data_IF_094079674293
#
_entry.id   IF_094079674293
#
_cell.length_a   1.000
_cell.length_b   1.000
_cell.length_c   1.000
_cell.angle_alpha   90.00
_cell.angle_beta   90.00
_cell.angle_gamma   90.00
#
_symmetry.space_group_name_H-M   'P 1'
#
loop_
_entity.id
_entity.type
_entity.pdbx_description
1 polymer ?
#
# COMPACT_ATOMS: atom_id res chain seq x y z
N UNK A 1 7.45 -18.08 8.49
CA UNK A 1 6.78 -16.31 8.26
C UNK A 1 7.79 -15.79 8.91
N UNK A 2 8.39 -14.60 8.72
CA UNK A 2 9.42 -13.46 8.85
C UNK A 2 8.68 -12.74 10.56
N UNK A 3 9.82 -12.78 11.21
CA UNK A 3 9.12 -12.50 13.05
C UNK A 3 9.31 -11.32 13.24
N UNK A 4 10.16 -10.34 12.09
CA UNK A 4 9.48 -8.74 11.82
C UNK A 4 8.93 -8.38 11.37
N UNK A 5 7.82 -9.18 10.43
CA UNK A 5 6.59 -8.25 10.19
C UNK A 5 5.74 -7.80 11.33
N UNK A 6 5.27 -6.96 11.47
CA UNK A 6 5.11 -5.72 12.94
C UNK A 6 3.69 -5.10 12.23
N UNK A 7 3.37 -5.65 11.19
CA UNK A 7 1.95 -4.90 10.60
C UNK A 7 1.45 -5.08 9.28
N UNK A 8 0.53 -3.97 8.69
CA UNK A 8 0.07 -3.81 7.48
C UNK A 8 -0.36 -2.23 6.98
N UNK A 9 0.21 -1.87 5.57
CA UNK A 9 -0.25 -0.13 5.60
C UNK A 9 -1.14 -0.12 4.22
N UNK A 10 -2.28 0.17 4.22
CA UNK A 10 -2.61 0.86 2.63
C UNK A 10 -2.98 2.26 2.85
N UNK A 11 -2.89 2.56 1.43
CA UNK A 11 -3.49 4.42 1.43
C UNK A 11 -4.41 4.49 -0.07
N UNK A 12 -5.33 4.58 0.21
CA UNK A 12 -6.86 4.55 -0.25
C UNK A 12 -6.61 5.77 -1.89
N UNK A 13 -6.92 4.48 -3.32
CA UNK A 13 -6.55 5.32 -4.49
C UNK A 13 -4.92 5.61 -4.78
N UNK A 14 -4.44 4.48 -4.27
CA UNK A 14 -2.46 4.17 -4.42
C UNK A 14 -2.08 2.87 -4.54
N UNK A 15 -1.42 2.29 -5.06
CA UNK A 15 -0.61 1.10 -5.02
C UNK A 15 0.12 0.93 -3.20
N UNK A 16 -0.07 1.37 -2.68
CA UNK A 16 0.33 1.49 -1.81
C UNK A 16 -0.40 0.45 -0.40
N UNK A 17 0.04 -1.01 -0.15
CA UNK A 17 -0.63 -2.33 0.27
C UNK A 17 0.85 -3.01 0.43
N UNK A 18 1.13 -3.31 1.58
CA UNK A 18 2.07 -3.33 1.56
C UNK A 18 2.12 -4.24 2.99
N UNK A 19 3.40 -5.25 3.86
CA UNK A 19 3.66 -5.43 4.97
C UNK A 19 4.34 -4.24 5.34
N UNK A 20 4.28 -4.09 6.83
CA UNK A 20 5.09 -3.45 7.11
C UNK A 20 6.32 -4.22 8.55
N UNK A 21 7.45 -3.56 8.35
CA UNK A 21 8.18 -4.47 8.87
C UNK A 21 9.21 -3.72 9.81
N UNK A 22 10.00 -4.25 11.18
CA UNK A 22 10.77 -3.54 12.01
C UNK A 22 11.97 -4.28 12.21
N UNK A 23 13.27 -4.11 12.20
CA UNK A 23 14.50 -4.72 12.21
C UNK A 23 14.95 -3.80 13.66
N UNK A 24 16.46 -3.91 13.79
CA UNK A 24 17.01 -3.69 14.81
C UNK A 24 17.54 -2.45 14.72
N UNK A 25 17.70 -2.29 13.16
CA UNK A 25 18.53 -0.54 12.47
C UNK A 25 17.49 -0.55 11.22
N UNK A 26 17.76 0.76 10.51
CA UNK A 26 17.34 1.44 9.02
C UNK A 26 17.97 0.93 8.03
N UNK A 27 18.45 -0.09 8.15
CA UNK A 27 19.30 -0.41 7.02
C UNK A 27 18.72 -2.04 6.50
N UNK A 28 18.90 -2.76 7.13
CA UNK A 28 18.56 -3.76 6.81
C UNK A 28 17.05 -4.38 5.75
N UNK A 29 15.80 -3.51 5.95
CA UNK A 29 15.00 -3.79 5.00
C UNK A 29 15.26 -2.98 3.61
N UNK A 30 16.27 -1.79 3.80
CA UNK A 30 16.62 -1.12 2.03
C UNK A 30 16.72 -1.70 0.73
N UNK A 31 17.30 -3.17 1.19
CA UNK A 31 17.53 -3.99 0.28
C UNK A 31 16.42 -5.28 0.82
N UNK A 32 15.58 -5.45 1.14
CA UNK A 32 15.30 -7.04 1.65
C UNK A 32 13.53 -6.92 1.51
N UNK A 33 13.09 -8.01 1.09
CA UNK A 33 12.17 -8.40 0.94
C UNK A 33 11.23 -8.84 2.51
N UNK A 34 10.16 -8.67 2.51
CA UNK A 34 9.06 -8.95 3.00
C UNK A 34 9.72 -10.68 4.18
N UNK A 35 9.96 -11.57 3.22
CA UNK A 35 10.69 -12.91 3.58
C UNK A 35 11.86 -13.12 3.88
N UNK A 36 12.85 -11.82 3.83
CA UNK A 36 13.73 -11.71 4.01
C UNK A 36 15.20 -12.04 2.75
N UNK A 37 14.54 -11.91 1.85
CA UNK A 37 15.44 -12.13 0.84
C UNK A 37 15.95 -10.94 0.33
N UNK A 38 16.81 -10.68 -0.89
CA UNK A 38 17.54 -9.10 -1.21
C UNK A 38 16.63 -9.11 -1.84
N UNK A 39 16.34 -7.86 -2.43
CA UNK A 39 15.42 -6.91 -3.92
C UNK A 39 16.23 -5.75 -3.47
N UNK A 40 15.94 -5.01 -4.98
CA UNK A 40 16.37 -3.72 -4.85
C UNK A 40 15.13 -2.71 -4.50
N UNK A 41 14.01 -3.10 -4.53
CA UNK A 41 12.86 -2.42 -3.84
C UNK A 41 12.86 -2.49 -2.63
N UNK A 42 13.57 -3.04 -2.05
CA UNK A 42 13.46 -3.12 -0.16
C UNK A 42 11.64 -3.52 0.10
N UNK A 43 11.70 -2.98 1.47
CA UNK A 43 10.46 -3.20 2.07
C UNK A 43 9.83 -1.50 2.53
N UNK A 44 8.99 -2.04 3.38
CA UNK A 44 8.09 -1.28 3.81
C UNK A 44 8.48 -1.22 5.67
N UNK A 45 9.65 -0.48 6.14
CA UNK A 45 9.72 -0.50 7.33
C UNK A 45 9.59 0.86 8.53
N UNK A 46 9.23 0.15 9.45
CA UNK A 46 9.28 1.11 10.73
C UNK A 46 10.55 1.68 11.44
N UNK A 47 10.75 2.60 11.71
CA UNK A 47 12.32 3.44 12.54
C UNK A 47 12.33 2.51 13.90
N UNK A 48 13.44 1.95 13.45
CA UNK A 48 13.79 0.90 14.89
C UNK A 48 13.71 1.49 16.11
N UNK A 49 13.97 2.85 16.07
CA UNK A 49 13.68 4.00 17.51
C UNK A 49 12.15 3.79 18.02
N UNK A 50 11.01 3.49 17.17
CA UNK A 50 9.93 3.92 17.15
C UNK A 50 8.93 2.21 17.76
N UNK A 51 8.35 2.17 18.95
CA UNK A 51 7.79 1.47 19.43
C UNK A 51 6.35 0.58 18.17
N UNK A 52 6.62 -0.23 17.38
CA UNK A 52 5.50 -1.25 16.96
C UNK A 52 4.28 -0.99 16.87
N UNK A 53 4.33 -1.04 18.48
CA UNK A 53 2.55 -0.89 18.82
C UNK A 53 1.80 0.65 18.74
N UNK A 54 3.11 1.61 18.13
CA UNK A 54 2.21 2.72 17.97
C UNK A 54 2.20 3.76 19.19
N UNK A 55 2.86 3.66 20.20
CA UNK A 55 2.62 3.89 21.43
C UNK A 55 3.27 5.59 21.35
N UNK A 56 4.02 5.79 20.72
CA UNK A 56 4.58 6.88 20.45
C UNK A 56 4.18 7.92 20.01
N UNK A 57 4.08 9.36 20.16
CA UNK A 57 3.08 10.40 19.75
C UNK A 57 3.77 10.34 17.87
N UNK A 58 4.80 10.52 17.49
CA UNK A 58 5.12 10.12 15.97
C UNK A 58 5.45 8.83 15.59
N UNK A 59 5.42 8.09 14.66
CA UNK A 59 6.40 7.17 14.38
C UNK A 59 6.25 7.32 12.61
N UNK A 60 7.89 6.93 12.18
CA UNK A 60 8.46 7.03 11.05
C UNK A 60 8.57 6.11 10.48
N UNK A 61 7.98 5.32 9.00
CA UNK A 61 7.94 5.01 8.28
C UNK A 61 8.46 5.16 7.11
N UNK A 62 9.10 4.20 6.86
CA UNK A 62 10.41 4.26 5.38
C UNK A 62 9.98 3.40 4.54
N UNK A 63 10.50 3.82 3.24
CA UNK A 63 9.93 2.72 2.04
C UNK A 63 10.59 3.67 0.54
N UNK A 64 10.75 2.81 -0.24
CA UNK A 64 11.60 3.17 -1.33
C UNK A 64 10.12 4.12 -2.48
N UNK A 65 11.30 4.81 -3.09
CA UNK A 65 10.30 5.42 -4.09
C UNK A 65 10.64 4.92 -5.41
N UNK A 66 9.89 4.07 -5.91
CA UNK A 66 10.07 3.55 -7.32
C UNK A 66 9.80 4.39 -8.26
N UNK A 67 10.54 4.10 -9.45
CA UNK A 67 9.71 5.05 -10.74
C UNK A 67 8.65 4.68 -10.71
N UNK A 68 8.51 2.98 -10.87
CA UNK A 68 7.46 2.13 -11.38
C UNK A 68 6.12 2.73 -10.63
N UNK A 69 5.91 3.04 -9.50
CA UNK A 69 4.99 3.54 -8.98
C UNK A 69 4.94 2.39 -7.63
N UNK A 70 5.91 1.23 -7.33
CA UNK A 70 6.11 0.37 -6.21
C UNK A 70 6.35 1.24 -4.84
N UNK A 71 5.89 0.04 -4.05
CA UNK A 71 6.36 0.64 -2.63
C UNK A 71 5.82 2.09 -2.45
N UNK A 72 6.63 3.05 -2.20
CA UNK A 72 6.36 4.57 -1.48
C UNK A 72 6.17 5.55 -3.09
N UNK A 73 6.52 4.78 -4.04
CA UNK A 73 6.50 5.59 -5.39
C UNK A 73 5.40 6.51 -5.70
N UNK A 74 4.23 5.78 -5.02
CA UNK A 74 3.12 6.73 -5.36
C UNK A 74 2.72 8.11 -4.39
N UNK A 75 3.37 8.11 -3.13
CA UNK A 75 3.62 9.48 -2.21
C UNK A 75 3.44 10.84 -3.00
N UNK A 76 4.20 10.66 -4.48
CA UNK A 76 4.38 11.73 -4.72
C UNK A 76 2.54 12.43 -5.05
N UNK A 77 1.93 11.56 -5.53
CA UNK A 77 0.34 11.85 -5.90
C UNK A 77 0.52 13.23 -5.50
N UNK A 78 0.32 12.83 -3.79
CA UNK A 78 -0.18 13.84 -2.73
C UNK A 78 0.42 15.17 -3.25
N UNK A 79 1.52 15.82 -3.65
CA UNK A 79 2.24 16.63 -3.86
C UNK A 79 0.95 17.53 -5.38
N UNK A 80 0.40 16.99 -5.59
CA UNK A 80 -0.90 17.23 -6.67
C UNK A 80 -2.32 17.68 -5.81
N UNK A 81 -2.75 18.81 -5.84
CA UNK A 81 -3.54 19.40 -5.10
C UNK A 81 -4.94 18.19 -5.20
N UNK A 82 -5.39 18.52 -6.68
CA UNK A 82 -6.53 17.99 -6.53
C UNK A 82 -6.74 16.20 -6.19
N UNK A 83 -5.22 15.34 -6.25
CA UNK A 83 -5.12 14.23 -5.73
C UNK A 83 -5.22 14.22 -4.13
N UNK A 84 -4.22 14.98 -3.92
CA UNK A 84 -4.35 15.17 -2.18
C UNK A 84 -5.99 15.66 -1.69
N UNK A 85 -6.82 16.70 -2.14
CA UNK A 85 -8.34 16.82 -1.84
C UNK A 85 -8.75 15.32 -1.83
N UNK A 86 -9.00 14.80 -2.65
CA UNK A 86 -9.87 13.26 -3.07
C UNK A 86 -9.48 12.53 -1.95
N UNK A 87 -7.93 12.25 -2.00
CA UNK A 87 -7.53 11.36 -0.99
C UNK A 87 -7.15 11.60 0.15
N UNK A 88 -7.83 11.42 1.21
CA UNK A 88 -8.35 11.50 2.80
C UNK A 88 -7.76 10.50 3.36
N UNK A 89 -7.68 9.19 3.16
CA UNK A 89 -7.26 7.86 4.04
C UNK A 89 -6.93 6.82 3.78
N UNK A 90 -6.39 6.14 4.41
CA UNK A 90 -5.94 4.39 4.57
C UNK A 90 -6.08 4.14 5.22
N UNK A 91 -5.21 2.64 6.00
CA UNK A 91 -5.63 1.49 6.53
C UNK A 91 -3.88 1.32 7.24
N UNK A 92 -4.20 0.97 8.75
CA UNK A 92 -2.88 0.76 9.18
C UNK A 92 -3.30 -0.46 10.32
N UNK A 93 -2.85 -1.96 10.02
CA UNK A 93 -2.99 -2.97 11.07
C UNK A 93 -1.56 -2.97 11.95
N UNK A 94 -2.26 -2.97 13.23
CA UNK A 94 -0.73 -3.77 14.13
C UNK A 94 -2.04 -4.08 15.37
N UNK A 95 -0.84 -5.19 15.88
CA UNK A 95 -2.19 -5.57 17.24
C UNK A 95 -3.25 -5.87 17.02
N UNK A 96 -3.37 -6.84 16.13
CA UNK A 96 -4.25 -7.22 15.70
C UNK A 96 -5.40 -6.80 15.37
N UNK A 97 -5.51 -4.88 14.84
CA UNK A 97 -6.17 -4.83 14.65
C UNK A 97 -6.02 -3.40 13.38
N UNK A 98 -6.95 -3.75 12.75
CA UNK A 98 -7.07 -2.01 12.19
C UNK A 98 -7.57 -1.19 11.90
N UNK A 99 -6.90 -0.16 11.79
CA UNK A 99 -7.06 1.36 12.19
C UNK A 99 -6.90 2.18 11.21
N UNK A 100 -7.55 3.32 10.85
CA UNK A 100 -8.00 4.15 10.18
C UNK A 100 -6.41 5.35 9.81
N UNK A 101 -6.00 6.17 8.65
CA UNK A 101 -5.02 6.84 8.68
C UNK A 101 -5.75 7.84 8.06
N UNK A 102 -5.92 9.31 9.08
CA UNK A 102 -6.43 10.27 8.14
C UNK A 102 -5.24 11.01 7.63
N UNK A 103 -5.11 11.70 6.50
CA UNK A 103 -4.10 11.74 5.65
C UNK A 103 -4.35 13.72 5.78
N UNK A 104 -3.36 14.03 6.34
CA UNK A 104 -3.65 16.03 6.96
C UNK A 104 -2.34 16.88 6.06
N UNK A 105 -1.44 16.30 5.64
CA UNK A 105 -0.27 16.81 4.94
C UNK A 105 0.67 16.04 4.26
N UNK A 106 1.24 16.73 3.38
CA UNK A 106 2.46 16.18 2.51
C UNK A 106 3.63 17.31 2.35
N UNK A 107 5.13 17.12 2.93
CA UNK A 107 5.94 17.72 2.73
C UNK A 107 7.08 17.21 1.73
N UNK A 108 7.86 18.33 1.42
CA UNK A 108 8.71 18.15 0.52
C UNK A 108 10.25 19.10 1.50
N UNK A 109 10.64 18.12 1.45
CA UNK A 109 12.21 18.73 2.46
C UNK A 109 13.05 17.76 2.49
N UNK A 110 14.20 18.50 3.21
CA UNK A 110 15.86 17.13 2.72
C UNK A 110 15.68 16.47 3.66
N UNK A 111 16.40 15.37 3.39
CA UNK A 111 16.66 14.41 3.91
C UNK A 111 17.55 14.27 5.57
N UNK A 112 18.08 15.52 5.72
CA UNK A 112 18.90 16.12 6.64
C UNK A 112 18.06 16.70 7.50
N UNK A 113 16.90 17.21 7.51
CA UNK A 113 16.07 17.85 8.39
C UNK A 113 15.90 17.22 9.65
N UNK A 114 16.71 17.08 10.87
CA UNK A 114 17.00 16.44 11.60
C UNK A 114 15.71 16.83 12.61
N UNK A 115 15.08 17.84 12.48
CA UNK A 115 13.40 18.15 13.43
C UNK A 115 12.84 17.42 13.06
N UNK A 116 12.87 16.79 12.02
CA UNK A 116 11.62 15.55 11.58
C UNK A 116 11.68 14.60 11.91
N UNK A 117 12.74 13.75 11.49
CA UNK A 117 13.29 12.35 12.29
C UNK A 117 13.78 12.44 13.57
N UNK A 118 13.87 13.50 14.36
CA UNK A 118 13.69 12.98 16.21
C UNK A 118 12.84 12.10 16.81
N UNK A 119 13.81 11.87 17.62
CA UNK A 119 12.44 11.24 19.20
C UNK A 119 11.52 12.36 19.57
N UNK A 120 10.84 12.17 20.48
CA UNK A 120 9.72 13.14 21.22
C UNK A 120 9.94 12.69 22.72
N UNK A 121 9.89 13.25 23.35
CA UNK A 121 9.62 13.02 25.07
C UNK A 121 8.03 12.82 25.12
N UNK A 122 7.67 12.42 26.41
CA UNK A 122 5.86 12.55 26.38
C UNK A 122 6.01 13.68 27.13
N UNK A 123 6.12 14.76 26.55
CA UNK A 123 5.65 16.23 26.86
C UNK A 123 4.39 16.82 25.73
N UNK A 124 3.68 17.33 26.18
CA UNK A 124 2.17 17.69 24.95
C UNK A 124 2.68 19.12 24.09
N UNK A 125 3.65 19.89 25.10
CA UNK A 125 4.43 21.08 24.62
C UNK A 125 5.00 20.78 23.50
N UNK A 126 5.90 20.05 23.81
CA UNK A 126 6.94 19.15 22.69
C UNK A 126 6.37 18.57 21.46
N UNK A 127 5.16 18.14 21.64
CA UNK A 127 4.47 17.14 20.70
C UNK A 127 3.40 18.19 19.91
N UNK A 128 3.23 19.50 20.54
CA UNK A 128 2.27 20.41 20.22
C UNK A 128 3.07 21.39 18.90
N UNK A 129 4.17 21.85 19.26
CA UNK A 129 5.51 22.45 18.83
C UNK A 129 6.21 21.68 17.47
N UNK A 130 6.52 20.24 17.73
CA UNK A 130 6.84 19.47 16.66
C UNK A 130 5.62 19.06 15.76
N UNK A 131 4.40 19.29 15.86
CA UNK A 131 2.91 19.24 14.97
C UNK A 131 2.76 20.62 14.55
N UNK A 132 3.11 21.54 14.86
CA UNK A 132 3.41 22.64 14.29
C UNK A 132 4.59 23.36 13.01
N UNK A 133 5.72 22.76 13.68
CA UNK A 133 6.80 22.32 12.66
C UNK A 133 6.46 22.05 11.53
N UNK A 134 5.61 20.50 11.65
CA UNK A 134 5.05 20.14 10.43
C UNK A 134 4.42 20.45 9.59
N UNK A 135 3.29 21.40 10.01
CA UNK A 135 2.40 21.98 9.22
C UNK A 135 3.07 23.38 8.58
N UNK A 136 4.36 24.00 9.63
CA UNK A 136 5.05 24.57 8.71
C UNK A 136 6.05 24.21 7.32
N UNK A 137 5.91 22.75 7.35
CA UNK A 137 7.10 22.39 6.30
C UNK A 137 5.79 21.82 5.22
N UNK A 138 4.24 21.22 5.86
CA UNK A 138 3.56 21.13 4.43
C UNK A 138 3.37 21.86 3.24
N UNK A 139 3.65 21.29 1.99
CA UNK A 139 3.08 21.65 0.72
C UNK A 139 1.92 21.76 0.56
N UNK A 140 1.03 21.06 1.32
CA UNK A 140 -0.68 21.05 1.43
C UNK A 140 -1.23 20.19 2.83
N UNK A 141 -1.67 21.01 3.37
CA UNK A 141 -2.22 20.56 4.54
C UNK A 141 -3.83 20.69 5.12
N UNK A 142 -4.25 19.76 6.04
CA UNK A 142 -5.69 20.12 6.14
C UNK A 142 -5.19 20.13 7.67
N UNK A 143 -6.42 21.15 8.41
CA UNK A 143 -7.17 21.24 9.98
C UNK A 143 -7.38 19.92 10.21
N UNK A 144 -6.72 19.00 10.91
CA UNK A 144 -6.81 17.88 11.87
C UNK A 144 -6.79 18.20 13.31
N UNK A 145 -7.97 18.24 14.06
CA UNK A 145 -7.80 18.37 15.47
C UNK A 145 -6.69 16.78 16.36
N UNK A 146 -5.59 17.15 16.86
CA UNK A 146 -4.49 16.72 17.05
C UNK A 146 -4.83 16.73 18.82
N UNK A 147 -5.35 15.92 19.97
CA UNK A 147 -5.01 16.07 21.03
C UNK A 147 -3.87 15.45 21.59
N UNK A 148 -3.35 15.06 22.69
CA UNK A 148 -2.43 14.56 23.23
C UNK A 148 -2.68 12.96 23.09
N UNK A 149 -3.25 12.40 22.99
CA UNK A 149 -3.58 11.38 23.00
C UNK A 149 -3.52 10.63 21.45
N UNK A 150 -3.59 11.53 20.58
CA UNK A 150 -3.48 11.05 19.36
C UNK A 150 -2.36 10.41 18.92
N UNK A 151 -2.34 9.48 18.00
CA UNK A 151 -0.75 9.21 17.49
C UNK A 151 -1.00 9.79 15.46
N UNK A 152 0.63 10.12 15.39
CA UNK A 152 1.12 10.64 14.29
C UNK A 152 1.74 9.36 13.50
N UNK A 153 1.65 9.36 11.94
CA UNK A 153 2.44 8.89 10.74
C UNK A 153 2.94 9.40 10.08
N UNK A 154 4.53 9.40 10.04
CA UNK A 154 5.39 9.82 8.90
C UNK A 154 5.37 8.77 7.72
N UNK A 155 5.13 9.14 6.62
CA UNK A 155 5.79 7.89 5.84
C UNK A 155 6.38 8.83 4.79
N UNK A 156 7.78 8.42 5.05
CA UNK A 156 8.95 9.02 4.45
C UNK A 156 9.49 7.89 3.34
N UNK A 157 9.54 8.94 2.24
CA UNK A 157 10.34 8.13 0.78
C UNK A 157 10.98 9.43 0.03
N UNK A 158 12.11 8.91 -0.97
CA UNK A 158 12.74 10.16 -1.59
C UNK A 158 11.78 10.53 -2.92
N UNK A 159 12.21 11.91 -2.53
CA UNK A 159 11.80 12.86 -3.88
C UNK A 159 13.07 12.74 -4.78
N UNK A 160 12.36 11.78 -5.96
CA UNK A 160 13.50 11.62 -7.21
C UNK A 160 14.27 12.66 -8.22
N UNK A 161 13.77 14.13 -7.79
CA UNK A 161 13.67 15.03 -8.76
C UNK A 161 14.44 16.35 -8.07
N UNK A 162 15.14 16.48 -6.58
CA UNK A 162 15.48 17.23 -5.68
C UNK A 162 16.39 16.47 -4.94
N UNK A 163 17.74 16.54 -5.01
CA UNK A 163 19.12 15.78 -3.96
C UNK A 163 18.51 16.29 -2.99
N UNK A 164 18.35 14.67 -2.48
CA UNK A 164 18.29 14.62 -1.33
C UNK A 164 17.06 14.86 -0.56
N UNK A 165 16.03 14.89 -1.16
CA UNK A 165 14.92 15.42 -1.32
C UNK A 165 14.19 14.16 -0.65
N UNK A 166 12.93 14.69 0.63
CA UNK A 166 11.91 13.23 0.79
C UNK A 166 10.26 14.02 0.34
N UNK A 167 9.84 13.26 -0.16
CA UNK A 167 8.24 13.02 0.43
C UNK A 167 7.76 12.78 1.47
N UNK A 168 7.34 13.53 2.41
CA UNK A 168 7.11 12.87 3.45
C UNK A 168 5.38 13.54 3.89
N UNK A 169 4.43 12.14 3.78
CA UNK A 169 2.99 11.86 3.86
C UNK A 169 2.67 11.67 5.16
N UNK A 170 1.82 12.97 6.30
CA UNK A 170 1.41 13.00 7.31
C UNK A 170 0.32 11.86 7.40
N UNK A 171 -0.03 11.48 8.42
CA UNK A 171 -1.29 11.15 8.57
C UNK A 171 -1.83 10.70 10.23
N UNK A 172 -3.10 11.05 10.54
CA UNK A 172 -3.00 10.68 11.61
C UNK A 172 -3.57 9.14 11.79
N UNK A 173 -3.28 8.30 12.78
CA UNK A 173 -4.04 7.37 13.64
C UNK A 173 -5.47 7.71 13.82
N UNK A 174 -6.57 7.05 13.70
CA UNK A 174 -7.56 6.64 14.08
C UNK A 174 -8.16 5.24 14.20
N UNK A 175 -9.53 5.61 15.60
CA UNK A 175 -9.74 3.94 16.03
C UNK A 175 -10.37 2.67 14.87
N UNK A 176 -10.83 3.37 14.22
CA UNK A 176 -11.47 2.89 13.32
C UNK A 176 -11.07 2.88 11.70
N UNK A 177 -11.08 2.57 10.86
CA UNK A 177 -10.50 2.70 9.14
C UNK A 177 -11.87 3.60 8.67
N UNK A 178 -11.84 4.66 8.41
CA UNK A 178 -12.49 5.63 7.75
C UNK A 178 -12.33 4.95 6.46
N UNK A 179 -13.41 4.40 5.83
CA UNK A 179 -13.66 4.06 4.56
C UNK A 179 -13.87 5.40 4.07
N UNK A 180 -13.19 6.17 2.81
CA UNK A 180 -13.51 7.21 2.51
C UNK A 180 -15.00 7.30 2.00
N UNK A 181 -15.44 8.68 2.75
CA UNK A 181 -16.72 8.23 2.90
C UNK A 181 -18.14 8.36 1.60
N UNK A 182 -18.59 6.85 1.10
CA UNK A 182 -19.61 6.41 0.69
C UNK A 182 -19.41 7.54 -0.72
N UNK A 183 -18.97 6.55 -1.91
CA UNK A 183 -19.90 7.44 -2.51
C UNK A 183 -21.02 7.64 -2.84
N UNK A 184 -21.68 8.73 -3.65
CA UNK A 184 -22.85 8.43 -3.87
C UNK A 184 -23.49 7.53 -4.58
N UNK A 185 -23.10 6.53 -4.85
CA UNK A 185 -23.67 5.21 -5.46
C UNK A 185 -24.12 4.15 -4.03
N UNK A 186 -23.72 4.37 -3.03
CA UNK A 186 -24.26 3.40 -1.69
C UNK A 186 -23.61 1.85 -1.95
N UNK A 187 -22.45 1.68 -2.24
CA UNK A 187 -22.02 0.34 -2.63
C UNK A 187 -20.82 0.23 -1.60
N UNK A 188 -21.01 -1.18 -0.90
CA UNK A 188 -19.61 -1.29 0.11
C UNK A 188 -17.73 -1.56 -0.71
N UNK A 189 -17.36 -0.94 -0.39
CA UNK A 189 -15.53 -0.78 -1.40
C UNK A 189 -15.10 -2.00 -0.74
N UNK A 190 -15.84 -2.70 0.26
CA UNK A 190 -15.00 -4.15 0.58
C UNK A 190 -15.56 -5.52 0.14
N UNK A 191 -16.39 -5.32 -1.06
CA UNK A 191 -16.58 -6.72 -1.79
C UNK A 191 -16.19 -6.57 -3.14
N UNK A 192 -15.00 -5.98 -3.40
CA UNK A 192 -14.37 -6.00 -5.09
C UNK A 192 -13.36 -6.91 -5.40
N UNK A 193 -13.12 -7.52 -4.56
CA UNK A 193 -12.03 -8.86 -4.79
C UNK A 193 -12.96 -10.33 -4.33
N UNK A 194 -13.77 -10.29 -3.32
CA UNK A 194 -14.30 -11.77 -3.37
C UNK A 194 -15.77 -11.73 -3.47
N UNK A 195 -16.15 -10.98 -3.74
CA UNK A 195 -17.92 -11.22 -4.04
C UNK A 195 -18.80 -10.80 -5.71
N UNK A 196 -17.42 -10.34 -6.30
CA UNK A 196 -17.85 -10.46 -7.50
C UNK A 196 -17.72 -11.93 -8.73
N UNK A 197 -18.66 -12.63 -7.99
CA UNK A 197 -19.07 -14.04 -9.04
C UNK A 197 -18.33 -13.78 -10.00
N UNK A 198 -17.43 -14.24 -11.16
CA UNK A 198 -16.89 -14.11 -12.12
C UNK A 198 -17.74 -13.49 -13.29
N UNK A 199 -17.25 -12.42 -13.60
CA UNK A 199 -18.00 -11.48 -14.51
C UNK A 199 -18.44 -12.07 -15.00
N UNK A 200 -20.49 -11.97 -15.66
CA UNK A 200 -20.99 -12.46 -16.42
C UNK A 200 -20.27 -13.04 -17.80
N UNK A 201 -20.04 -11.43 -18.40
CA UNK A 201 -19.31 -11.92 -19.98
C UNK A 201 -17.83 -12.67 -19.80
N UNK A 202 -16.85 -12.95 -18.26
CA UNK A 202 -16.18 -14.11 -18.57
C UNK A 202 -16.50 -15.11 -17.83
N UNK A 203 -17.97 -15.58 -17.57
CA UNK A 203 -18.75 -17.11 -17.56
C UNK A 203 -18.65 -17.14 -18.76
N UNK A 204 -19.33 -16.50 -19.83
CA UNK A 204 -19.74 -16.53 -21.61
C UNK A 204 -18.13 -17.08 -21.76
N UNK A 205 -17.29 -15.72 -21.86
CA UNK A 205 -15.54 -16.53 -22.43
C UNK A 205 -15.46 -17.57 -21.77
N UNK A 206 -15.60 -18.12 -20.64
CA UNK A 206 -14.70 -19.82 -20.40
C UNK A 206 -16.03 -20.54 -21.06
N UNK A 207 -17.33 -20.57 -21.43
CA UNK A 207 -18.06 -21.46 -21.61
C UNK A 207 -17.75 -21.46 -23.41
N UNK A 208 -17.44 -20.32 -24.18
CA UNK A 208 -17.62 -20.50 -25.21
C UNK A 208 -16.23 -21.00 -26.00
N UNK A 209 -14.79 -20.69 -24.45
CA UNK A 209 -13.51 -21.31 -24.77
C UNK A 209 -13.99 -22.88 -24.16
N UNK A 210 -14.61 -23.53 -23.64
CA UNK A 210 -15.10 -24.72 -23.62
C UNK A 210 -15.48 -25.67 -24.48
N UNK A 211 -16.43 -25.02 -25.40
CA UNK A 211 -17.09 -24.90 -26.24
C UNK A 211 -16.25 -25.25 -27.48
N UNK A 212 -15.24 -24.36 -27.09
CA UNK A 212 -14.28 -24.65 -28.66
C UNK A 212 -13.37 -25.69 -28.65
N UNK A 213 -12.91 -26.31 -27.27
CA UNK A 213 -12.26 -27.10 -26.91
C UNK A 213 -13.27 -28.57 -26.79
N UNK A 214 -14.28 -28.74 -26.46
CA UNK A 214 -15.11 -30.02 -26.76
C UNK A 214 -15.31 -29.89 -28.53
N UNK A 215 -15.35 -28.62 -29.51
CA UNK A 215 -14.85 -29.50 -30.90
C UNK A 215 -13.82 -29.41 -31.26
N UNK A 216 -13.02 -29.18 -30.94
CA UNK A 216 -11.36 -29.64 -31.56
C UNK A 216 -11.28 -30.75 -31.28
N UNK A 217 -11.26 -31.41 -30.11
CA UNK A 217 -11.57 -33.22 -29.81
C UNK A 217 -12.74 -33.96 -30.24
N UNK A 218 -13.89 -33.61 -30.77
CA UNK A 218 -14.54 -34.31 -31.79
C UNK A 218 -14.15 -34.32 -33.11
N UNK A 219 -13.16 -33.14 -33.58
CA UNK A 219 -12.61 -33.30 -35.11
C UNK A 219 -11.47 -33.99 -34.72
N UNK A 220 -10.73 -33.77 -33.78
CA UNK A 220 -9.74 -34.89 -33.35
C UNK A 220 -9.80 -36.31 -33.39
N UNK A 221 -11.09 -36.47 -32.52
CA UNK A 221 -11.69 -37.69 -32.68
C UNK A 221 -12.16 -38.67 -33.58
N UNK A 222 -13.01 -38.02 -34.54
CA UNK A 222 -13.36 -38.04 -36.50
C UNK A 222 -11.66 -38.29 -36.99
N UNK A 223 -10.91 -37.45 -36.64
CA UNK A 223 -9.61 -37.74 -37.39
C UNK A 223 -8.87 -38.94 -37.29
N UNK A 224 -9.31 -39.46 -36.10
CA UNK A 224 -8.18 -40.86 -35.45
C UNK A 224 -9.63 -41.30 -36.37
N UNK A 225 -10.58 -41.71 -36.39
CA UNK A 225 -11.27 -43.08 -36.77
C UNK A 225 -11.45 -43.00 -38.38
N UNK A 226 -11.26 -41.78 -39.11
CA UNK A 226 -11.00 -41.97 -40.59
C UNK A 226 -9.86 -42.59 -40.92
N UNK A 227 -8.97 -41.93 -39.96
CA UNK A 227 -7.39 -42.30 -40.18
C UNK A 227 -7.36 -43.99 -39.88
N UNK A 228 -8.10 -44.51 -38.67
CA UNK A 228 -7.74 -46.04 -38.73
C UNK A 228 -9.06 -46.83 -39.41
N UNK A 229 -9.88 -46.33 -39.80
CA UNK A 229 -10.61 -46.94 -41.02
C UNK A 229 -9.98 -47.05 -42.88
N UNK A 230 -9.25 -46.18 -42.65
CA UNK A 230 -8.39 -45.99 -43.84
C UNK A 230 -7.20 -47.22 -43.85
N UNK A 231 -6.68 -46.97 -42.35
CA UNK A 231 -5.65 -48.34 -42.66
C UNK A 231 -6.11 -49.50 -42.50
N UNK A 232 -7.21 -50.10 -41.78
CA UNK A 232 -8.20 -51.14 -41.75
C UNK A 232 -8.86 -51.60 -43.47
N UNK A 233 -9.04 -49.91 -44.18
CA UNK A 233 -9.44 -50.84 -46.06
C UNK A 233 -8.34 -50.36 -46.65
N UNK A 234 -6.67 -50.03 -46.00
CA UNK A 234 -5.70 -50.48 -47.05
C UNK A 234 -4.87 -52.22 -46.94
N UNK A 235 -5.67 -52.79 -45.45
CA UNK A 235 -5.07 -54.17 -45.26
C UNK A 235 -6.49 -55.18 -45.66
N UNK A 236 -6.94 -55.18 -46.21
CA UNK A 236 -8.58 -55.97 -46.92
C UNK A 236 -7.68 -55.60 -48.38
#
# INVERSE_FOLDING_TARGET
MNKEVCGWISLDGTKVDYPLLQSQDNVKYLDRNAFGDYTVSGSIFLDYRFNPNFTDFNTIIYGHSMASGAMFGEIQKFANQEFFEKHRYGSIYYNGRERGLEIFGILEVDAYDTEIYRTLSSNDEEHQAYYQYLLSKAKYKRDVSLTSTDKIVLLSTCFLTITNGRHILLAKITDAPVKAAQDKSGEAVGTRYFDQGLPTHWIYILAFLLLVIVLLLLILIILIMRRDKKIKDKKK
#
